data_IF_237814098966
#
_entry.id   IF_237814098966
#
_cell.length_a   1.000
_cell.length_b   1.000
_cell.length_c   1.000
_cell.angle_alpha   90.00
_cell.angle_beta   90.00
_cell.angle_gamma   90.00
#
_symmetry.space_group_name_H-M   'P 1'
#
loop_
_entity.id
_entity.type
_entity.pdbx_description
1 polymer ?
#
# COMPACT_ATOMS: atom_id res chain seq x y z
N UNK A 1 3.90 19.80 -17.30
CA UNK A 1 4.74 18.15 -16.60
C UNK A 1 4.06 16.98 -16.43
N UNK A 2 3.53 16.31 -17.04
CA UNK A 2 3.22 14.72 -17.20
C UNK A 2 3.38 13.99 -16.02
N UNK A 3 2.71 13.34 -15.25
CA UNK A 3 3.22 11.90 -14.48
C UNK A 3 3.99 11.08 -15.56
N UNK A 4 5.56 10.57 -14.94
CA UNK A 4 6.04 9.76 -15.47
C UNK A 4 5.82 8.60 -14.52
N UNK A 5 5.95 7.19 -15.02
CA UNK A 5 5.90 5.97 -14.07
C UNK A 5 7.44 6.13 -13.53
N UNK A 6 6.76 5.49 -12.44
CA UNK A 6 8.58 5.51 -11.45
C UNK A 6 8.57 4.25 -11.01
N UNK A 7 9.62 3.52 -10.68
CA UNK A 7 10.18 2.14 -9.89
C UNK A 7 9.47 2.55 -8.46
N UNK A 8 9.15 1.30 -7.97
CA UNK A 8 9.01 1.77 -6.42
C UNK A 8 10.72 0.74 -5.95
N UNK A 9 11.42 2.19 -5.42
CA UNK A 9 12.42 2.02 -4.68
C UNK A 9 12.87 3.21 -4.11
N UNK A 10 13.75 3.70 -3.50
CA UNK A 10 14.54 4.84 -2.38
C UNK A 10 14.94 5.44 -3.52
N UNK A 11 14.26 6.86 -3.21
CA UNK A 11 14.11 7.89 -4.15
C UNK A 11 15.61 8.85 -3.99
N UNK A 12 16.45 8.09 -4.89
CA UNK A 12 17.79 8.73 -4.38
C UNK A 12 18.02 10.18 -4.59
N UNK A 13 17.38 11.21 -5.00
CA UNK A 13 17.65 12.62 -4.78
C UNK A 13 16.78 13.46 -3.49
N UNK A 14 17.13 14.25 -2.93
CA UNK A 14 16.66 14.71 -1.35
C UNK A 14 15.24 15.27 -2.08
N UNK A 15 15.51 16.03 -3.18
CA UNK A 15 14.71 17.45 -3.11
C UNK A 15 13.25 16.25 -3.64
N UNK A 16 13.44 15.73 -4.41
CA UNK A 16 12.41 14.84 -4.89
C UNK A 16 12.03 14.04 -3.88
N UNK A 17 12.91 13.00 -2.92
CA UNK A 17 12.25 12.33 -1.94
C UNK A 17 10.74 13.19 -1.03
N UNK A 18 11.59 14.29 -0.61
CA UNK A 18 10.83 15.23 0.27
C UNK A 18 9.35 15.93 -0.57
N UNK A 19 9.47 16.18 -1.69
CA UNK A 19 7.97 16.79 -2.53
C UNK A 19 7.81 15.37 -2.55
N UNK A 20 7.64 14.29 -3.17
CA UNK A 20 7.24 13.13 -3.25
C UNK A 20 6.49 12.89 -1.96
N UNK A 21 7.82 12.31 -0.83
CA UNK A 21 7.04 12.09 0.17
C UNK A 21 5.69 13.47 1.18
N UNK A 22 5.60 14.81 1.01
CA UNK A 22 4.34 15.32 1.13
C UNK A 22 3.29 14.91 0.13
N UNK A 23 3.24 14.48 -0.95
CA UNK A 23 2.48 14.02 -2.06
C UNK A 23 1.68 12.47 -1.78
N UNK A 24 2.46 12.02 -1.19
CA UNK A 24 2.26 10.50 -1.14
C UNK A 24 1.02 10.42 0.19
N UNK A 25 1.89 10.61 1.04
CA UNK A 25 1.78 11.07 2.27
C UNK A 25 0.16 11.27 2.41
N UNK A 26 -0.25 12.51 2.03
CA UNK A 26 -1.60 13.28 1.38
C UNK A 26 -2.51 12.26 1.07
N UNK A 27 -1.73 11.74 0.44
CA UNK A 27 -2.94 11.08 -0.90
C UNK A 27 -3.17 9.70 -0.13
N UNK A 28 -2.35 9.03 0.96
CA UNK A 28 -2.18 7.56 1.59
C UNK A 28 -3.39 8.59 2.70
N UNK A 29 -3.40 9.22 3.82
CA UNK A 29 -4.39 9.94 4.22
C UNK A 29 -5.62 10.07 3.68
N UNK A 30 -5.44 10.59 2.58
CA UNK A 30 -7.51 10.77 1.87
C UNK A 30 -7.63 9.19 1.46
N UNK A 31 -7.01 8.19 1.28
CA UNK A 31 -7.30 7.09 1.34
C UNK A 31 -7.99 6.49 2.39
N UNK A 32 -7.13 6.57 3.39
CA UNK A 32 -7.52 6.44 4.73
C UNK A 32 -8.67 6.59 4.95
N UNK A 33 -8.86 8.37 4.95
CA UNK A 33 -10.35 9.02 5.25
C UNK A 33 -11.24 8.36 4.51
N UNK A 34 -11.29 8.06 3.20
CA UNK A 34 -12.64 7.79 2.21
C UNK A 34 -12.56 5.85 2.75
N UNK A 35 -11.68 5.50 2.87
CA UNK A 35 -12.12 4.27 3.68
C UNK A 35 -12.84 3.84 4.59
N UNK A 36 -12.33 4.72 5.91
CA UNK A 36 -13.51 5.02 7.11
C UNK A 36 -14.52 5.45 7.21
N UNK A 37 -14.65 6.41 6.27
CA UNK A 37 -16.09 6.76 6.21
C UNK A 37 -17.30 5.79 5.12
N UNK A 38 -16.27 5.43 4.29
CA UNK A 38 -17.04 4.34 3.39
C UNK A 38 -17.72 3.00 4.17
N UNK A 39 -16.65 2.29 5.05
CA UNK A 39 -16.87 0.93 5.70
C UNK A 39 -17.55 1.38 7.12
N UNK A 40 -17.65 2.40 7.41
CA UNK A 40 -17.53 3.22 8.93
C UNK A 40 -16.09 1.90 9.85
N UNK A 41 -15.24 2.31 9.36
CA UNK A 41 -14.01 2.12 10.59
C UNK A 41 -13.45 2.82 10.87
N UNK A 42 -12.52 2.28 12.09
CA UNK A 42 -11.46 3.16 13.00
C UNK A 42 -10.03 3.09 12.15
N UNK A 43 -9.63 3.86 11.50
CA UNK A 43 -8.08 3.82 10.61
C UNK A 43 -6.92 4.60 11.79
N UNK A 44 -5.73 3.97 11.85
CA UNK A 44 -4.73 4.74 12.64
C UNK A 44 -3.75 4.85 11.38
N UNK A 45 -2.99 5.26 11.40
CA UNK A 45 -1.53 5.28 10.30
C UNK A 45 -0.38 6.06 11.11
N UNK A 46 0.29 5.46 11.24
CA UNK A 46 2.06 6.07 11.77
C UNK A 46 2.94 6.31 10.83
N UNK A 47 3.57 7.14 11.05
CA UNK A 47 4.83 7.43 9.59
C UNK A 47 5.88 7.81 9.89
N UNK A 48 7.29 7.35 10.41
CA UNK A 48 8.21 8.35 10.76
C UNK A 48 9.16 8.52 9.68
N UNK A 49 9.64 9.42 10.02
CA UNK A 49 11.00 9.60 8.43
C UNK A 49 12.52 9.16 9.29
N UNK A 50 13.29 9.29 7.71
CA UNK A 50 14.64 9.01 7.82
C UNK A 50 15.50 10.15 9.03
N UNK A 51 14.69 11.31 9.11
CA UNK A 51 15.20 12.96 10.10
C UNK A 51 14.27 12.47 10.92
N UNK A 52 13.80 10.99 11.73
CA UNK A 52 13.27 11.38 13.16
C UNK A 52 11.95 12.04 13.46
N UNK A 53 11.33 12.36 12.08
CA UNK A 53 10.10 13.12 12.19
C UNK A 53 9.05 11.77 12.01
N UNK A 54 8.14 12.56 13.30
CA UNK A 54 6.96 11.27 13.36
C UNK A 54 5.86 12.30 12.47
N UNK A 55 5.20 11.58 11.91
CA UNK A 55 3.87 12.11 11.39
C UNK A 55 2.72 10.59 11.44
N UNK A 56 1.52 11.45 11.76
CA UNK A 56 0.43 10.67 11.95
C UNK A 56 -1.02 10.96 11.69
N UNK A 57 -1.87 10.07 11.57
CA UNK A 57 -3.63 9.85 10.81
C UNK A 57 -4.10 9.05 11.77
N UNK A 58 -5.23 9.58 12.60
CA UNK A 58 -6.61 8.93 13.02
C UNK A 58 -7.81 9.35 12.55
N UNK A 59 -8.83 8.38 12.18
CA UNK A 59 -10.00 8.69 11.68
C UNK A 59 -10.56 9.37 13.03
N UNK A 60 -10.77 9.25 14.16
CA UNK A 60 -11.24 9.17 15.38
C UNK A 60 -10.06 10.07 16.26
N UNK A 61 -9.86 9.16 17.30
CA UNK A 61 -8.62 9.54 18.33
C UNK A 61 -7.44 8.81 18.23
N UNK A 62 -6.21 9.01 18.20
CA UNK A 62 -5.40 8.25 18.25
C UNK A 62 -5.18 7.60 19.76
N UNK A 63 -5.46 8.20 20.52
CA UNK A 63 -4.55 7.30 21.86
C UNK A 63 -6.26 6.05 22.33
N UNK A 64 -7.07 7.05 21.71
CA UNK A 64 -8.40 5.47 21.57
C UNK A 64 -7.91 4.59 20.83
N UNK A 65 -7.46 4.82 19.63
CA UNK A 65 -7.45 3.52 18.88
C UNK A 65 -6.06 3.08 18.85
N UNK A 66 -4.88 3.14 19.89
CA UNK A 66 -3.69 2.59 19.90
C UNK A 66 -4.57 1.75 21.34
N UNK A 67 -5.12 2.30 22.04
CA UNK A 67 -5.51 1.42 23.30
C UNK A 67 -6.46 0.65 23.69
N UNK A 68 -7.12 0.97 22.43
CA UNK A 68 -7.91 -0.18 21.85
C UNK A 68 -7.15 -1.70 20.97
N UNK A 69 -6.29 -1.13 20.36
CA UNK A 69 -4.52 -1.94 19.69
C UNK A 69 -4.30 -3.12 20.80
N UNK A 70 -3.85 -2.14 22.07
CA UNK A 70 -3.13 -2.72 23.52
C UNK A 70 -4.40 -4.18 23.77
N UNK A 71 -5.61 -3.48 23.58
CA UNK A 71 -6.47 -4.85 24.20
C UNK A 71 -6.66 -5.83 23.68
N UNK A 72 -6.23 -6.05 22.22
CA UNK A 72 -6.51 -6.94 21.36
C UNK A 72 -4.97 -8.10 21.73
N UNK A 73 -5.24 -9.51 21.64
CA UNK A 73 -4.15 -10.17 21.90
C UNK A 73 -3.71 -10.55 20.61
N UNK A 74 -4.22 -10.75 19.49
CA UNK A 74 -3.72 -10.87 18.31
C UNK A 74 -4.53 -10.11 17.18
N UNK A 75 -3.75 -9.69 16.17
CA UNK A 75 -4.56 -9.22 14.95
C UNK A 75 -5.28 -10.28 14.16
N UNK A 76 -6.49 -10.48 13.43
CA UNK A 76 -7.08 -10.96 12.73
C UNK A 76 -6.68 -11.05 11.45
N UNK A 77 -5.60 -10.12 11.05
CA UNK A 77 -4.85 -10.19 9.98
C UNK A 77 -3.61 -9.28 9.98
N UNK A 78 -2.16 -9.78 9.63
CA UNK A 78 -1.34 -8.98 9.70
C UNK A 78 -0.65 -9.03 8.52
N UNK A 79 -0.17 -8.00 8.11
CA UNK A 79 1.00 -7.99 6.49
C UNK A 79 1.69 -6.82 6.60
N UNK A 80 2.91 -7.03 6.25
CA UNK A 80 4.30 -6.94 6.02
C UNK A 80 4.47 -6.88 4.65
N UNK A 81 5.77 -6.02 4.14
CA UNK A 81 6.14 -5.22 3.36
C UNK A 81 6.52 -6.27 2.34
N UNK A 82 6.92 -7.60 2.86
CA UNK A 82 6.97 -8.70 2.29
C UNK A 82 5.90 -9.55 1.19
N UNK A 83 4.33 -9.50 2.36
CA UNK A 83 3.60 -10.31 1.71
C UNK A 83 2.80 -9.22 0.65
N UNK A 84 3.02 -8.17 0.71
CA UNK A 84 2.26 -6.91 -0.61
C UNK A 84 3.73 -7.23 -1.47
N UNK A 85 4.61 -7.34 -1.66
CA UNK A 85 5.55 -7.78 -2.54
C UNK A 85 5.24 -8.88 -3.84
N UNK A 86 5.11 -9.95 -2.52
CA UNK A 86 4.47 -11.10 -2.77
C UNK A 86 3.32 -11.13 -3.58
N UNK A 87 2.18 -10.58 -3.51
CA UNK A 87 0.88 -10.59 -3.72
C UNK A 87 1.23 -9.94 -5.48
N UNK A 88 1.91 -8.36 -5.28
CA UNK A 88 2.19 -7.97 -6.21
C UNK A 88 3.02 -8.96 -7.56
N UNK A 89 3.96 -9.41 -6.72
CA UNK A 89 4.29 -10.61 -8.08
C UNK A 89 3.63 -11.58 -8.16
N UNK A 90 2.81 -12.23 -7.82
CA UNK A 90 1.92 -13.89 -8.25
C UNK A 90 0.77 -12.54 -8.82
N UNK A 91 0.26 -11.64 -8.56
CA UNK A 91 -0.77 -11.11 -10.25
C UNK A 91 0.00 -10.49 -11.07
N UNK A 92 1.18 -10.56 -11.48
CA UNK A 92 2.29 -10.73 -12.26
C UNK A 92 2.07 -12.02 -12.95
N UNK A 93 2.76 -12.98 -12.40
CA UNK A 93 2.51 -14.27 -12.29
C UNK A 93 1.67 -15.05 -13.05
N UNK A 94 0.26 -14.64 -12.09
CA UNK A 94 -0.68 -15.22 -12.96
C UNK A 94 -1.69 -14.45 -13.86
N UNK A 95 -1.69 -13.26 -13.96
CA UNK A 95 -1.36 -12.87 -15.72
C UNK A 95 -0.81 -13.25 -16.63
N UNK A 96 0.63 -13.24 -16.46
CA UNK A 96 1.48 -14.51 -17.04
C UNK A 96 1.35 -15.84 -17.58
N UNK A 97 0.62 -16.48 -16.20
CA UNK A 97 0.13 -17.40 -16.42
C UNK A 97 -1.54 -17.78 -17.43
N UNK A 98 -2.14 -17.15 -17.44
CA UNK A 98 -3.35 -16.82 -17.40
C UNK A 98 -3.33 -16.51 -19.31
N UNK A 99 -2.37 -15.86 -19.66
CA UNK A 99 -1.92 -15.41 -21.00
C UNK A 99 -1.16 -16.79 -21.39
N UNK A 100 -0.61 -17.55 -20.94
CA UNK A 100 0.25 -18.64 -21.19
C UNK A 100 -0.75 -19.74 -21.38
N UNK A 101 -1.52 -19.73 -20.67
CA UNK A 101 -2.73 -20.93 -20.71
C UNK A 101 -3.19 -20.60 -21.84
N UNK A 102 -3.92 -19.35 -22.36
CA UNK A 102 -4.80 -19.13 -23.69
C UNK A 102 -3.62 -19.37 -24.89
N UNK A 103 -2.81 -18.85 -24.78
CA UNK A 103 -1.62 -19.45 -25.63
C UNK A 103 -1.61 -20.74 -26.10
N UNK A 104 -1.30 -21.55 -24.84
CA UNK A 104 -1.22 -22.79 -24.92
C UNK A 104 -2.42 -23.61 -25.90
N UNK A 105 -3.75 -23.03 -25.35
CA UNK A 105 -5.15 -23.52 -25.66
C UNK A 105 -5.15 -23.10 -27.11
N UNK A 106 -4.98 -21.94 -27.40
CA UNK A 106 -4.54 -21.45 -29.10
C UNK A 106 -3.68 -22.34 -29.67
N UNK A 107 -2.46 -23.01 -30.03
CA UNK A 107 -1.73 -23.13 -30.07
C UNK A 107 -2.28 -24.90 -30.68
N UNK A 108 -2.75 -25.44 -29.36
CA UNK A 108 -3.51 -26.78 -29.51
C UNK A 108 -4.75 -26.97 -30.76
N UNK A 109 -5.25 -25.99 -30.68
CA UNK A 109 -6.59 -25.75 -31.38
C UNK A 109 -6.36 -25.02 -33.27
N UNK A 110 -5.12 -25.11 -33.31
CA UNK A 110 -4.72 -24.90 -34.72
C UNK A 110 -3.84 -25.62 -35.29
N UNK A 111 -3.37 -26.90 -34.70
CA UNK A 111 -3.11 -28.46 -35.24
C UNK A 111 -4.58 -29.37 -35.11
#
# INVERSE_FOLDING_TARGET
>A
MGRKKILIKKIADERNRQVTFTKRKLGLMKKAYELSILCDCEIALIVFTSSQKLFQYASSDMDKILLRYTEFNEPHESKTNRDIAEVCLYLVLLVYKIILIFLCDFLIHLF
#
